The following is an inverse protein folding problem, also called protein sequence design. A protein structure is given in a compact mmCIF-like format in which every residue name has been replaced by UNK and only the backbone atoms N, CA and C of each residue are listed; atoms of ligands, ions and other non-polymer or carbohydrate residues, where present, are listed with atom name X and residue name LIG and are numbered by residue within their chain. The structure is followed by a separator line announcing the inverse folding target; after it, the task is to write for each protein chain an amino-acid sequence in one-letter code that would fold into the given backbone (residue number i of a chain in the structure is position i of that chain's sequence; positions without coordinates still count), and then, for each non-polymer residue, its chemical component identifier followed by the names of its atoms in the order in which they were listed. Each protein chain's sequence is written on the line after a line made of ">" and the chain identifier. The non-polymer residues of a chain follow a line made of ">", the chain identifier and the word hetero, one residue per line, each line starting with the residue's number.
data_IF_572813825158
#
_entry.id   IF_572813825158
#
_cell.length_a   1.000
_cell.length_b   1.000
_cell.length_c   1.000
_cell.angle_alpha   90.00
_cell.angle_beta   90.00
_cell.angle_gamma   90.00
#
_symmetry.space_group_name_H-M   'P 1'
#
loop_
_entity.id
_entity.type
_entity.pdbx_description
1 polymer ?
#
# COMPACT_ATOMS: atom_id res chain seq x y z
N UNK A 1 18.39 -19.85 -2.17
CA UNK A 1 17.22 -20.94 -1.41
C UNK A 1 17.31 -20.65 -0.06
N UNK A 2 16.42 -20.03 0.76
CA UNK A 2 16.39 -20.08 1.81
C UNK A 2 15.29 -21.33 2.06
N UNK A 3 15.90 -22.13 2.83
CA UNK A 3 14.47 -23.27 3.31
C UNK A 3 14.35 -22.71 4.69
N UNK A 4 12.58 -22.14 4.32
CA UNK A 4 12.12 -21.53 5.69
C UNK A 4 12.04 -22.73 6.55
N UNK A 5 12.59 -22.49 7.90
CA UNK A 5 12.37 -23.40 9.10
C UNK A 5 11.05 -23.45 9.48
N UNK A 6 10.52 -24.79 9.72
CA UNK A 6 9.28 -24.90 10.66
C UNK A 6 9.42 -24.34 11.75
N UNK A 7 8.81 -23.78 12.91
CA UNK A 7 9.00 -23.07 13.83
C UNK A 7 8.62 -24.40 14.77
N UNK A 8 9.40 -24.83 16.27
CA UNK A 8 9.11 -25.81 16.85
C UNK A 8 7.99 -25.37 17.98
N UNK A 9 7.66 -26.36 18.23
CA UNK A 9 6.14 -26.24 19.55
C UNK A 9 6.90 -25.42 20.55
N UNK A 10 5.83 -24.15 20.88
CA UNK A 10 6.09 -23.46 21.63
C UNK A 10 6.99 -21.72 21.35
N UNK A 11 7.47 -21.93 19.93
CA UNK A 11 7.92 -20.73 19.52
C UNK A 11 7.06 -19.72 19.05
N UNK A 12 6.63 -19.01 19.39
CA UNK A 12 5.23 -18.29 18.53
C UNK A 12 6.68 -17.54 17.54
N UNK A 13 6.29 -17.75 16.54
CA UNK A 13 6.41 -16.87 15.51
C UNK A 13 5.48 -15.75 15.18
N UNK A 14 6.46 -14.56 16.36
CA UNK A 14 5.89 -13.45 16.57
C UNK A 14 5.39 -12.72 14.76
N UNK A 15 3.94 -12.81 14.81
CA UNK A 15 3.65 -12.41 13.22
C UNK A 15 3.49 -10.79 13.68
N UNK A 16 4.52 -9.75 12.86
CA UNK A 16 4.50 -8.20 13.34
C UNK A 16 3.04 -8.06 12.15
N UNK A 17 2.97 -6.87 12.73
CA UNK A 17 1.91 -6.49 11.91
C UNK A 17 2.37 -5.61 10.21
N UNK A 18 1.65 -5.87 9.65
CA UNK A 18 1.89 -5.42 8.36
C UNK A 18 0.88 -4.40 7.49
N UNK A 19 0.16 -4.38 9.06
CA UNK A 19 -1.27 -2.80 8.38
C UNK A 19 -0.86 -2.25 9.91
N UNK A 20 -1.12 -1.03 10.11
CA UNK A 20 -1.77 -0.21 11.22
C UNK A 20 -2.95 -1.22 11.87
N UNK A 21 -4.15 -1.64 10.83
CA UNK A 21 -5.29 -2.21 11.38
C UNK A 21 -4.72 -3.28 12.14
N UNK A 22 -3.78 -3.91 11.94
CA UNK A 22 -2.82 -5.31 12.57
C UNK A 22 -2.28 -4.68 13.79
N UNK A 23 -1.55 -3.94 13.86
CA UNK A 23 -1.46 -3.00 15.04
C UNK A 23 -2.61 -3.05 15.82
N UNK A 24 -3.22 -2.31 15.99
CA UNK A 24 -4.50 -1.57 16.50
C UNK A 24 -4.98 -3.03 16.88
N UNK A 25 -5.02 -4.25 16.50
CA UNK A 25 -5.96 -5.44 16.64
C UNK A 25 -5.14 -6.24 17.51
N UNK A 26 -3.50 -5.70 18.03
CA UNK A 26 -2.68 -6.29 19.17
C UNK A 26 -1.51 -7.03 18.32
N UNK A 27 -1.32 -6.99 17.16
CA UNK A 27 -0.18 -7.60 16.62
C UNK A 27 1.12 -6.61 16.98
N UNK A 28 2.13 -7.48 17.44
CA UNK A 28 3.46 -6.30 17.63
C UNK A 28 3.64 -5.61 16.40
N UNK A 29 3.51 -4.23 17.19
CA UNK A 29 4.31 -3.31 15.96
C UNK A 29 5.74 -3.40 15.79
N UNK A 30 6.83 -3.62 14.60
CA UNK A 30 7.86 -3.14 14.83
C UNK A 30 8.66 -1.80 15.08
N UNK A 31 7.38 -0.71 14.97
CA UNK A 31 7.89 0.58 14.82
C UNK A 31 8.61 0.87 13.62
N UNK A 32 8.80 0.12 12.62
CA UNK A 32 9.82 0.24 11.39
C UNK A 32 9.00 1.11 10.17
N UNK A 33 9.06 2.15 10.17
CA UNK A 33 7.77 2.82 9.24
C UNK A 33 8.66 3.59 8.11
N UNK A 34 8.41 3.21 7.01
CA UNK A 34 8.90 4.09 5.81
C UNK A 34 8.25 5.13 5.75
N UNK A 35 9.44 6.31 4.97
CA UNK A 35 8.88 7.43 4.25
C UNK A 35 8.95 8.40 3.11
N UNK A 36 7.94 8.72 2.45
CA UNK A 36 8.94 9.41 1.46
C UNK A 36 9.85 10.50 1.59
N UNK A 37 11.04 10.37 0.90
CA UNK A 37 11.86 11.21 1.14
C UNK A 37 11.53 12.41 0.76
N UNK A 38 12.18 13.78 1.41
CA UNK A 38 11.68 15.21 1.35
C UNK A 38 12.19 15.81 -0.03
N UNK A 39 10.65 16.44 -1.15
CA UNK A 39 11.49 16.71 -2.05
C UNK A 39 11.56 15.15 -3.34
N UNK A 40 10.59 14.19 -2.83
CA UNK A 40 10.50 13.32 -3.72
C UNK A 40 8.84 13.14 -4.02
N UNK A 41 8.79 12.80 -5.51
CA UNK A 41 7.41 12.46 -5.99
C UNK A 41 6.53 12.02 -4.17
N UNK A 42 5.89 12.09 -3.51
CA UNK A 42 4.84 11.14 -3.02
C UNK A 42 3.62 10.30 -4.23
N UNK A 43 3.16 9.31 -3.38
CA UNK A 43 1.97 8.03 -4.16
C UNK A 43 1.25 9.11 -5.37
N UNK A 44 0.44 10.12 -4.80
CA UNK A 44 -0.52 11.16 -5.99
C UNK A 44 0.47 11.59 -7.35
N UNK A 45 1.62 12.31 -7.09
CA UNK A 45 2.52 12.36 -8.27
C UNK A 45 2.79 10.86 -8.78
N UNK A 46 2.80 9.70 -8.14
CA UNK A 46 3.22 8.83 -9.22
C UNK A 46 2.14 7.80 -9.73
N UNK A 47 0.92 7.39 -9.23
CA UNK A 47 -0.04 7.48 -9.92
C UNK A 47 -1.29 8.17 -9.48
N UNK A 48 -2.25 8.04 -10.35
CA UNK A 48 -3.41 9.18 -10.73
C UNK A 48 -4.78 8.58 -11.26
N UNK A 49 -5.54 8.77 -11.13
CA UNK A 49 -6.98 8.10 -11.74
C UNK A 49 -6.56 7.98 -12.92
N UNK A 50 -7.10 7.00 -13.74
CA UNK A 50 -7.22 6.46 -14.95
C UNK A 50 -5.88 5.70 -15.00
N UNK A 51 -4.83 5.53 -14.40
CA UNK A 51 -4.15 4.42 -14.73
C UNK A 51 -4.23 3.49 -14.13
N UNK A 52 -3.87 2.34 -14.92
CA UNK A 52 -3.99 0.57 -14.82
C UNK A 52 -2.84 0.20 -13.11
N UNK A 53 -2.76 -0.21 -12.39
CA UNK A 53 -2.13 -0.22 -10.90
C UNK A 53 -2.02 -2.25 -10.86
N UNK A 54 -1.15 -3.15 -10.15
CA UNK A 54 -1.53 -4.80 -9.85
C UNK A 54 -0.60 -4.46 -8.80
N UNK A 55 -0.72 -5.04 -7.90
CA UNK A 55 -0.12 -5.68 -6.72
C UNK A 55 0.95 -6.76 -6.60
N UNK A 56 1.93 -7.22 -5.85
CA UNK A 56 2.85 -8.12 -5.49
C UNK A 56 1.93 -9.10 -5.20
N UNK A 57 0.86 -8.84 -4.81
CA UNK A 57 -0.22 -10.37 -4.27
C UNK A 57 -1.15 -10.73 -5.60
N UNK A 58 -1.22 -9.97 -6.20
CA UNK A 58 -1.78 -10.92 -7.50
C UNK A 58 -3.15 -9.90 -7.51
N UNK A 59 -3.63 -8.91 -6.94
CA UNK A 59 -5.21 -7.96 -6.91
C UNK A 59 -4.58 -6.83 -8.39
N UNK A 60 -5.50 -6.07 -8.28
CA UNK A 60 -5.10 -4.47 -9.34
C UNK A 60 -6.31 -4.42 -9.88
N UNK A 61 -6.22 -3.01 -10.53
CA UNK A 61 -7.19 -2.44 -11.36
C UNK A 61 -6.79 -1.39 -12.14
N UNK A 62 -7.93 -0.09 -12.63
CA UNK A 62 -7.94 1.19 -12.75
C UNK A 62 -7.90 1.97 -11.97
N UNK A 63 -7.21 2.99 -11.27
CA UNK A 63 -7.00 3.86 -10.23
C UNK A 63 -8.65 5.01 -10.89
N UNK A 64 -9.15 5.54 -9.08
CA UNK A 64 -10.40 6.00 -9.32
C UNK A 64 -10.38 7.48 -8.58
N UNK A 65 -9.32 6.93 -7.62
CA UNK A 65 -9.11 8.31 -6.51
C UNK A 65 -7.36 7.81 -5.81
N UNK A 66 -7.22 8.89 -5.28
CA UNK A 66 -6.03 8.62 -4.27
C UNK A 66 -6.20 9.66 -3.47
N UNK A 67 -6.50 8.97 -2.11
CA UNK A 67 -6.74 9.31 -0.81
C UNK A 67 -5.23 9.64 -0.40
N UNK A 68 -5.32 11.05 0.71
CA UNK A 68 -4.28 11.56 1.51
C UNK A 68 -3.48 12.51 0.94
N UNK A 69 -2.70 12.77 1.70
CA UNK A 69 -2.30 12.28 2.91
C UNK A 69 -2.77 12.39 4.11
N UNK A 70 -3.15 11.00 4.67
CA UNK A 70 -3.15 11.10 5.87
C UNK A 70 -2.12 10.34 6.89
N UNK A 71 -1.75 10.53 8.27
CA UNK A 71 -0.18 11.05 9.08
C UNK A 71 -0.42 9.73 9.80
N UNK A 72 0.43 8.76 9.79
CA UNK A 72 0.44 7.94 11.19
C UNK A 72 1.42 8.78 12.24
N UNK A 73 1.21 8.92 13.83
CA UNK A 73 2.13 9.16 14.38
C UNK A 73 2.82 8.56 15.54
N UNK A 74 4.32 8.26 15.26
CA UNK A 74 4.76 6.75 15.91
C UNK A 74 4.89 7.33 16.86
N UNK A 75 5.41 6.21 17.67
CA UNK A 75 5.47 6.43 19.58
C UNK A 75 6.55 7.68 19.96
N UNK A 76 7.22 7.74 19.02
CA UNK A 76 8.52 9.19 19.06
C UNK A 76 7.99 9.91 18.72
N UNK A 77 6.70 10.46 18.33
CA UNK A 77 6.09 11.38 17.66
C UNK A 77 6.93 11.91 16.26
N UNK A 78 7.38 11.31 15.44
CA UNK A 78 8.02 11.39 14.01
C UNK A 78 6.75 11.11 13.34
N UNK A 79 6.55 12.17 12.36
CA UNK A 79 5.07 12.06 11.32
C UNK A 79 5.64 10.65 10.26
N UNK A 80 4.69 10.08 10.02
CA UNK A 80 4.79 8.51 8.67
C UNK A 80 3.24 9.25 7.93
N UNK A 81 3.56 10.49 6.90
CA UNK A 81 2.68 10.26 5.47
C UNK A 81 2.07 8.98 5.01
N UNK A 82 0.46 8.75 4.39
CA UNK A 82 0.87 7.88 3.76
C UNK A 82 -0.28 8.31 2.99
N UNK A 83 -0.72 7.26 1.66
CA UNK A 83 -1.88 7.72 1.11
C UNK A 83 -2.69 6.09 0.99
N UNK A 84 -3.68 6.16 0.37
CA UNK A 84 -4.79 5.65 0.37
C UNK A 84 -4.98 5.34 -1.39
N UNK A 85 -4.99 4.01 -2.26
CA UNK A 85 -5.18 3.79 -3.69
C UNK A 85 -6.62 3.55 -3.91
N UNK A 86 -7.46 4.54 -4.43
CA UNK A 86 -8.75 3.85 -4.44
C UNK A 86 -8.54 2.86 -5.94
N UNK A 87 -9.38 1.87 -6.41
CA UNK A 87 -9.46 1.31 -7.79
C UNK A 87 -10.64 0.46 -7.61
N UNK A 88 -10.81 0.18 -9.18
CA UNK A 88 -11.94 -0.75 -9.58
C UNK A 88 -11.28 -1.81 -10.38
N UNK A 89 -12.12 -3.14 -10.74
CA UNK A 89 -11.77 -3.94 -11.70
C UNK A 89 -11.65 -2.84 -13.28
N UNK A 90 -10.47 -3.21 -13.78
CA UNK A 90 -10.27 -2.64 -15.22
C UNK A 90 -11.74 -2.43 -16.19
N UNK A 91 -12.22 -3.59 -16.14
CA UNK A 91 -13.29 -3.78 -16.93
C UNK A 91 -15.15 -2.67 -16.25
N UNK A 92 -14.57 -2.44 -15.46
CA UNK A 92 -15.89 -1.66 -14.40
C UNK A 92 -15.55 0.16 -14.62
N UNK A 93 -13.92 0.22 -15.14
CA UNK A 93 -13.99 1.56 -15.47
C UNK A 93 -14.64 2.22 -15.91
N UNK A 94 -15.08 3.63 -15.22
CA UNK A 94 -16.27 4.85 -16.35
C UNK A 94 -17.52 3.76 -15.98
N UNK A 95 -17.98 2.87 -15.40
CA UNK A 95 -19.57 1.81 -14.93
C UNK A 95 -19.58 1.64 -13.92
N UNK A 96 -18.61 2.09 -13.18
CA UNK A 96 -18.63 1.35 -11.76
C UNK A 96 -19.82 2.10 -10.37
N UNK A 97 -20.00 1.26 -9.49
CA UNK A 97 -20.61 1.61 -8.57
C UNK A 97 -19.72 1.50 -7.45
N UNK A 98 -20.55 1.78 -5.96
CA UNK A 98 -19.38 1.94 -4.88
C UNK A 98 -18.71 0.54 -4.54
N UNK A 99 -19.66 -0.70 -4.73
CA UNK A 99 -19.52 -2.46 -5.01
C UNK A 99 -17.97 -2.36 -5.16
N UNK A 100 -18.19 -1.90 -6.49
CA UNK A 100 -17.25 -1.76 -7.44
C UNK A 100 -15.40 -1.41 -6.50
N UNK A 101 -15.33 -0.72 -6.11
CA UNK A 101 -14.35 0.25 -5.37
C UNK A 101 -13.76 -0.92 -4.29
N UNK A 102 -12.13 -0.82 -4.52
CA UNK A 102 -10.90 -1.50 -3.98
C UNK A 102 -10.17 -0.16 -3.40
N UNK A 103 -9.64 -0.53 -1.72
CA UNK A 103 -8.76 0.15 -1.50
C UNK A 103 -7.68 -0.51 -0.60
N UNK A 104 -6.10 0.12 -1.16
CA UNK A 104 -5.01 0.13 -1.02
C UNK A 104 -4.34 0.87 -0.05
N UNK A 105 -4.83 0.68 1.30
CA UNK A 105 -4.47 1.56 2.34
C UNK A 105 -2.70 2.16 2.11
N UNK A 106 -2.11 2.60 3.30
CA UNK A 106 -1.02 2.65 3.70
C UNK A 106 -0.01 2.52 2.71
N UNK A 107 0.13 3.00 1.92
CA UNK A 107 1.01 3.59 0.26
C UNK A 107 2.20 4.80 0.81
N UNK A 108 3.14 4.77 0.63
CA UNK A 108 4.44 5.42 0.98
C UNK A 108 5.04 5.61 -1.08
N UNK A 109 5.75 6.79 -1.30
CA UNK A 109 6.50 6.19 -2.05
C UNK A 109 8.27 6.36 -1.98
N UNK A 110 9.00 5.04 -2.45
CA UNK A 110 9.98 5.34 -2.32
C UNK A 110 10.86 4.76 -2.99
N UNK A 111 11.76 5.77 -3.57
CA UNK A 111 12.35 5.43 -4.62
C UNK A 111 11.59 5.41 -6.35
N UNK A 112 10.84 6.07 -6.40
CA UNK A 112 9.89 5.83 -7.48
C UNK A 112 8.89 4.63 -7.43
N UNK A 113 9.10 3.91 -6.31
CA UNK A 113 8.31 2.35 -5.72
C UNK A 113 7.06 3.10 -5.06
N UNK A 114 6.21 2.17 -5.18
CA UNK A 114 4.76 2.47 -4.24
C UNK A 114 4.83 1.07 -3.50
N UNK A 115 4.98 1.16 -2.27
CA UNK A 115 5.32 0.05 -1.27
C UNK A 115 4.40 0.83 -0.09
N UNK A 116 4.37 -0.36 0.99
CA UNK A 116 3.50 -0.14 1.96
C UNK A 116 4.21 0.71 3.22
N UNK A 117 3.47 1.44 4.18
CA UNK A 117 4.13 2.04 4.86
C UNK A 117 5.02 1.06 6.01
N UNK A 118 4.51 0.10 6.50
CA UNK A 118 4.97 -0.31 7.85
C UNK A 118 6.17 -1.64 6.54
N UNK A 119 7.64 -1.42 7.39
CA UNK A 119 8.69 -2.54 6.96
C UNK A 119 8.59 -4.19 6.63
N UNK A 120 8.40 -4.32 7.74
CA UNK A 120 7.16 -5.69 7.59
C UNK A 120 6.16 -6.05 6.56
N UNK A 121 5.73 -5.45 5.78
CA UNK A 121 5.29 -5.05 4.98
C UNK A 121 6.07 -5.17 3.45
N UNK A 122 6.20 -6.06 2.94
CA UNK A 122 6.97 -6.14 1.53
C UNK A 122 6.27 -6.08 0.16
N UNK A 123 4.84 -5.76 0.44
CA UNK A 123 4.04 -5.62 -0.69
C UNK A 123 3.70 -4.71 -1.48
N UNK A 124 4.19 -4.29 -2.92
CA UNK A 124 4.17 -3.00 -3.56
C UNK A 124 2.95 -3.11 -4.79
N UNK A 125 3.03 -1.87 -4.70
CA UNK A 125 2.15 -1.54 -5.87
C UNK A 125 2.58 -0.99 -7.04
N UNK A 126 2.41 -1.60 -8.22
CA UNK A 126 3.38 -1.15 -9.84
C UNK A 126 2.11 -0.94 -10.67
N UNK A 127 2.77 0.16 -11.55
CA UNK A 127 1.96 1.12 -12.31
C UNK A 127 2.15 0.81 -13.95
N UNK A 128 1.19 -0.07 -14.50
CA UNK A 128 1.41 -0.65 -15.80
C UNK A 128 1.37 0.30 -16.98
N UNK A 129 0.48 0.96 -16.87
CA UNK A 129 0.51 2.54 -17.89
C UNK A 129 -1.19 2.91 -17.74
N UNK A 130 -1.26 4.08 -18.54
CA UNK A 130 -2.79 4.48 -18.42
C UNK A 130 -3.50 3.58 -19.38
N UNK A 131 -5.29 3.70 -19.26
CA UNK A 131 -6.09 3.14 -19.91
C UNK A 131 -5.93 3.75 -21.33
N UNK A 132 -5.36 3.61 -22.43
CA UNK A 132 -5.62 4.11 -23.61
C UNK A 132 -7.16 4.51 -24.43
N UNK A 133 -7.63 5.79 -24.21
CA UNK A 133 -8.99 6.20 -24.39
C UNK A 133 -9.68 6.84 -23.63
N UNK A 134 -10.18 7.96 -23.93
CA UNK A 134 -10.82 8.71 -24.45
C UNK A 134 -10.13 10.26 -25.24
N UNK A 135 -9.93 10.46 -26.60
CA UNK A 135 -10.36 11.40 -27.46
C UNK A 135 -11.65 12.20 -27.05
#
# INVERSE_FOLDING_TARGET
>A
MQIRRKPRPGEQLQYLAHSLCAAELGAPDPGHYRSTPAGAPDVAALVHPGMVIRTSYGTGGTVIDVEGPHVHVAPDGTDYPHFTIVYVPSERFGRHGKLDRNWINECVAVNDRILKLLEANLDEVFVEGAVSGWR
#
